data_IF_290520736183
#
_entry.id   IF_290520736183
#
_cell.length_a   1.000
_cell.length_b   1.000
_cell.length_c   1.000
_cell.angle_alpha   90.00
_cell.angle_beta   90.00
_cell.angle_gamma   90.00
#
_symmetry.space_group_name_H-M   'P 1'
#
loop_
_entity.id
_entity.type
_entity.pdbx_description
1 polymer ?
#
# COMPACT_ATOMS: atom_id res chain seq x y z
N UNK A 1 -0.48 -20.54 -5.11
CA UNK A 1 -0.33 -20.69 -6.33
C UNK A 1 1.13 -19.97 -7.00
N UNK A 2 1.85 -19.22 -5.70
CA UNK A 2 2.71 -18.50 -6.33
C UNK A 2 4.09 -18.76 -5.95
N UNK A 3 4.39 -19.71 -5.14
CA UNK A 3 5.44 -20.47 -4.58
C UNK A 3 6.23 -19.99 -3.72
N UNK A 4 7.23 -20.33 -2.94
CA UNK A 4 7.83 -19.73 -2.01
C UNK A 4 9.20 -18.70 -2.49
N UNK A 5 9.35 -17.68 -1.76
CA UNK A 5 10.36 -16.17 -2.12
C UNK A 5 10.84 -16.53 -1.03
N UNK A 6 12.24 -15.93 -1.11
CA UNK A 6 12.89 -16.38 -0.31
C UNK A 6 12.99 -14.64 -0.54
N UNK A 7 13.34 -14.13 1.01
CA UNK A 7 13.83 -12.52 1.09
C UNK A 7 14.69 -12.35 2.06
N UNK A 8 15.78 -11.79 1.50
CA UNK A 8 16.98 -11.15 2.53
C UNK A 8 17.56 -10.06 2.47
N UNK A 9 17.32 -8.85 2.22
CA UNK A 9 18.05 -7.71 2.68
C UNK A 9 18.50 -7.44 3.32
N UNK A 10 19.42 -6.07 2.62
CA UNK A 10 20.87 -5.44 3.66
C UNK A 10 19.97 -4.51 4.48
N UNK A 11 21.18 -4.17 5.43
CA UNK A 11 20.50 -3.57 6.92
C UNK A 11 20.45 -2.25 6.48
N UNK A 12 19.15 -1.79 7.19
CA UNK A 12 18.86 -0.71 7.03
C UNK A 12 17.38 -0.77 5.77
N UNK A 13 17.48 -1.87 5.07
CA UNK A 13 16.42 -2.22 3.80
C UNK A 13 15.03 -2.75 5.07
N UNK A 14 13.59 -2.88 4.35
CA UNK A 14 12.43 -2.88 5.16
C UNK A 14 12.23 -4.27 3.85
N UNK A 15 10.79 -4.79 4.44
CA UNK A 15 10.30 -5.70 3.62
C UNK A 15 8.55 -5.68 4.23
N UNK A 16 7.40 -5.56 3.50
CA UNK A 16 6.39 -5.15 3.63
C UNK A 16 5.53 -6.06 3.46
N UNK A 17 4.63 -6.96 4.03
CA UNK A 17 3.71 -8.04 3.58
C UNK A 17 2.45 -8.11 4.08
N UNK A 18 1.43 -8.26 4.06
CA UNK A 18 0.26 -8.52 4.35
C UNK A 18 0.35 -9.76 5.68
N UNK A 19 -0.18 -9.57 6.77
CA UNK A 19 0.15 -11.06 7.89
C UNK A 19 -0.34 -12.08 7.86
N UNK A 20 -1.87 -11.87 6.56
CA UNK A 20 -2.54 -13.23 6.69
C UNK A 20 -1.59 -13.48 5.58
N UNK A 21 -0.25 -13.61 4.99
CA UNK A 21 0.44 -14.11 4.03
C UNK A 21 0.97 -15.28 5.23
N UNK A 22 1.18 -16.28 3.74
CA UNK A 22 1.86 -17.84 4.70
C UNK A 22 3.09 -17.28 4.53
N UNK A 23 4.47 -17.21 5.74
CA UNK A 23 5.30 -16.50 5.79
C UNK A 23 6.29 -17.34 6.92
N UNK A 24 7.43 -18.24 6.66
CA UNK A 24 8.33 -18.06 7.88
C UNK A 24 9.71 -17.55 8.61
N UNK A 25 9.89 -17.51 9.11
CA UNK A 25 11.41 -17.17 9.51
C UNK A 25 12.05 -18.76 9.98
N UNK A 26 13.37 -18.44 8.69
CA UNK A 26 14.50 -19.59 9.05
C UNK A 26 15.42 -19.29 9.63
N UNK A 27 15.71 -20.21 10.83
CA UNK A 27 17.09 -20.34 11.57
C UNK A 27 18.41 -19.44 10.88
N UNK A 28 18.89 -18.87 11.84
CA UNK A 28 19.75 -18.38 11.65
C UNK A 28 21.17 -19.30 11.66
N UNK A 29 21.73 -19.57 10.80
CA UNK A 29 23.53 -20.09 10.88
C UNK A 29 24.38 -19.87 11.09
N UNK A 30 24.59 -18.33 11.46
CA UNK A 30 25.96 -17.93 11.14
C UNK A 30 25.22 -16.37 11.49
N UNK A 31 25.95 -15.99 12.66
CA UNK A 31 25.66 -14.70 13.29
C UNK A 31 24.31 -14.35 13.88
N UNK A 32 24.24 -13.21 13.44
CA UNK A 32 23.04 -13.02 14.74
C UNK A 32 22.34 -12.11 13.56
N UNK A 33 20.58 -12.02 13.54
CA UNK A 33 19.47 -11.63 12.62
C UNK A 33 19.01 -10.24 13.80
N UNK A 34 19.33 -8.89 13.68
CA UNK A 34 18.70 -7.91 14.30
C UNK A 34 17.87 -7.26 13.78
N UNK A 35 16.79 -6.91 13.99
CA UNK A 35 15.21 -6.51 13.29
C UNK A 35 14.27 -5.74 14.25
N UNK A 36 13.71 -4.57 13.10
CA UNK A 36 12.27 -4.01 13.67
C UNK A 36 11.71 -4.59 13.55
N UNK A 37 10.32 -4.70 14.29
CA UNK A 37 8.97 -5.09 13.93
C UNK A 37 7.82 -4.23 13.69
N UNK A 38 7.09 -3.85 13.15
CA UNK A 38 5.88 -2.95 13.25
C UNK A 38 4.71 -3.60 12.75
N UNK A 39 3.50 -3.24 13.21
CA UNK A 39 2.28 -3.64 12.46
C UNK A 39 1.50 -2.36 11.98
N UNK A 40 1.14 -2.54 11.12
CA UNK A 40 0.36 -0.94 10.29
C UNK A 40 -0.97 -1.81 9.92
N UNK A 41 -1.98 -0.93 9.93
CA UNK A 41 -3.40 -1.25 9.76
C UNK A 41 -3.79 -0.44 8.70
N UNK A 42 -4.69 -1.14 8.15
CA UNK A 42 -5.18 0.37 6.70
C UNK A 42 -6.06 1.15 7.15
N UNK A 43 -6.14 2.25 7.38
CA UNK A 43 -7.54 2.96 7.57
C UNK A 43 -8.93 2.47 6.77
N UNK A 44 -8.34 2.05 5.53
CA UNK A 44 -10.03 1.25 5.20
C UNK A 44 -9.58 -0.03 4.90
N UNK A 45 -10.53 -0.47 5.84
CA UNK A 45 -10.71 -2.06 6.10
C UNK A 45 -10.88 -2.90 5.21
N UNK A 46 -12.17 -2.41 4.01
CA UNK A 46 -12.17 -3.58 3.03
C UNK A 46 -11.33 -3.26 1.84
N UNK A 47 -10.91 -4.29 1.55
CA UNK A 47 -10.14 -4.77 -0.01
C UNK A 47 -10.85 -3.92 -1.08
N UNK A 48 -12.05 -4.23 -1.44
CA UNK A 48 -12.88 -3.97 -2.30
C UNK A 48 -12.53 -2.48 -2.47
N UNK A 49 -12.75 -1.95 -1.34
CA UNK A 49 -12.61 -0.21 -0.95
C UNK A 49 -11.39 0.42 -1.45
N UNK A 50 -10.18 -0.75 -0.80
CA UNK A 50 -8.67 -0.07 -1.02
C UNK A 50 -8.76 -0.47 -2.42
N UNK A 51 -8.78 -1.42 -3.33
CA UNK A 51 -8.99 -1.46 -4.93
C UNK A 51 -9.39 -0.43 -5.38
N UNK A 52 -10.92 0.06 -5.31
CA UNK A 52 -11.48 1.16 -5.59
C UNK A 52 -10.65 2.15 -5.92
N UNK A 53 -10.19 3.03 -4.35
CA UNK A 53 -9.39 3.95 -4.59
C UNK A 53 -8.01 4.12 -5.18
N UNK A 54 -7.16 2.51 -4.99
CA UNK A 54 -6.16 2.60 -5.56
C UNK A 54 -6.53 2.76 -7.21
N UNK A 55 -6.98 2.28 -7.67
CA UNK A 55 -7.34 2.24 -9.35
C UNK A 55 -7.90 4.14 -9.26
N UNK A 56 -8.64 4.71 -8.79
CA UNK A 56 -9.26 5.93 -8.64
C UNK A 56 -8.13 6.99 -9.05
N UNK A 57 -7.05 6.83 -7.64
CA UNK A 57 -5.70 7.69 -7.49
C UNK A 57 -4.62 7.36 -8.67
N UNK A 58 -4.44 6.16 -9.35
CA UNK A 58 -4.14 5.83 -10.55
C UNK A 58 -4.06 6.63 -11.32
N UNK A 59 -5.35 6.72 -11.62
CA UNK A 59 -6.55 7.28 -13.04
C UNK A 59 -6.70 9.02 -12.94
N UNK A 60 -6.48 9.34 -11.85
CA UNK A 60 -6.48 10.34 -11.28
C UNK A 60 -4.64 11.01 -11.69
N UNK A 61 -3.99 10.66 -11.33
CA UNK A 61 -2.65 10.89 -11.65
C UNK A 61 -2.23 10.63 -12.94
N UNK A 62 -2.93 9.79 -13.74
CA UNK A 62 -2.76 9.65 -14.96
C UNK A 62 -3.13 10.64 -15.79
N UNK A 63 -4.58 11.06 -15.90
CA UNK A 63 -5.11 12.26 -16.12
C UNK A 63 -4.65 13.59 -16.03
N UNK A 64 -3.85 14.03 -14.84
CA UNK A 64 -3.32 15.11 -14.72
C UNK A 64 -2.38 15.52 -15.32
N UNK A 65 -1.54 14.44 -15.75
CA UNK A 65 -0.19 14.57 -16.72
C UNK A 65 -0.60 15.26 -18.09
N UNK A 66 -0.18 16.52 -17.98
CA UNK A 66 -0.54 17.69 -19.09
C UNK A 66 -1.60 18.60 -18.97
N UNK A 67 -2.22 18.69 -18.04
CA UNK A 67 -3.73 19.29 -17.91
C UNK A 67 -3.21 20.55 -16.86
N UNK A 68 -3.54 21.33 -16.76
CA UNK A 68 -3.70 22.70 -16.30
C UNK A 68 -3.87 22.25 -14.60
N UNK A 69 -2.90 23.16 -13.57
CA UNK A 69 -3.20 22.86 -12.16
C UNK A 69 -4.48 23.09 -11.72
N UNK A 70 -5.12 23.25 -12.15
CA UNK A 70 -6.73 23.90 -11.83
C UNK A 70 -7.75 23.45 -13.10
N UNK A 71 -7.48 22.28 -13.42
CA UNK A 71 -8.41 21.58 -14.00
C UNK A 71 -9.54 21.14 -13.57
N UNK A 72 -10.40 21.67 -13.84
CA UNK A 72 -12.21 21.29 -12.84
C UNK A 72 -12.45 19.64 -12.96
N UNK A 73 -12.36 19.41 -13.94
CA UNK A 73 -12.55 17.95 -14.20
C UNK A 73 -11.65 16.83 -13.23
N UNK A 74 -10.43 17.15 -12.92
CA UNK A 74 -9.25 16.33 -12.60
C UNK A 74 -9.41 17.20 -11.19
N UNK A 75 -9.82 18.44 -10.56
CA UNK A 75 -10.38 18.56 -9.32
C UNK A 75 -11.52 17.88 -8.81
N UNK A 76 -12.65 17.80 -9.65
CA UNK A 76 -13.68 16.92 -9.33
C UNK A 76 -13.54 15.56 -8.93
N UNK A 77 -12.42 14.39 -9.61
CA UNK A 77 -11.98 14.00 -9.21
C UNK A 77 -11.19 13.66 -8.32
N UNK A 78 -10.42 14.29 -7.87
CA UNK A 78 -9.65 14.46 -6.43
C UNK A 78 -10.26 14.77 -5.04
N UNK A 79 -11.97 15.39 -5.66
CA UNK A 79 -12.92 15.32 -4.83
C UNK A 79 -13.72 14.28 -4.05
N UNK A 80 -13.95 13.43 -5.40
CA UNK A 80 -14.70 12.33 -5.31
C UNK A 80 -13.73 11.07 -4.26
N UNK A 81 -12.48 11.07 -4.77
CA UNK A 81 -11.36 10.36 -4.08
C UNK A 81 -11.08 10.96 -2.75
N UNK A 82 -11.07 11.25 -2.06
CA UNK A 82 -11.07 12.20 -1.21
C UNK A 82 -12.41 11.64 -0.14
N UNK A 83 -13.21 12.23 -1.05
CA UNK A 83 -15.06 11.78 -0.27
C UNK A 83 -15.12 10.30 -0.26
N UNK A 84 -14.54 9.64 -0.70
CA UNK A 84 -14.64 8.03 -0.54
C UNK A 84 -13.66 7.62 0.67
N UNK A 85 -12.32 8.36 0.19
CA UNK A 85 -12.02 7.69 1.36
C UNK A 85 -12.37 8.10 2.93
N UNK A 86 -12.19 9.12 3.35
CA UNK A 86 -13.33 9.86 4.13
C UNK A 86 -14.61 8.92 4.72
N UNK A 87 -15.16 8.37 3.87
CA UNK A 87 -16.79 7.82 4.21
C UNK A 87 -16.20 6.50 4.39
N UNK A 88 -15.05 5.56 4.12
CA UNK A 88 -14.58 4.58 4.05
C UNK A 88 -13.49 4.18 4.96
N UNK A 89 -13.22 5.20 5.45
CA UNK A 89 -12.02 5.22 6.56
C UNK A 89 -12.43 4.86 8.19
N UNK A 90 -11.66 4.04 8.65
CA UNK A 90 -12.26 3.84 10.32
C UNK A 90 -10.98 4.12 11.19
N UNK A 91 -10.97 5.86 11.08
CA UNK A 91 -9.97 6.27 12.09
C UNK A 91 -10.47 6.89 13.60
#
# INVERSE_FOLDING_TARGET
>A
PFGAQAVKLAAGDMVLYPSSSLHQVTPVTRGARICAITWMQSAVADTAARELLYDLDVSVRALSVGRAADDPDVDRLIHVYQNLLRRWAQV
#
